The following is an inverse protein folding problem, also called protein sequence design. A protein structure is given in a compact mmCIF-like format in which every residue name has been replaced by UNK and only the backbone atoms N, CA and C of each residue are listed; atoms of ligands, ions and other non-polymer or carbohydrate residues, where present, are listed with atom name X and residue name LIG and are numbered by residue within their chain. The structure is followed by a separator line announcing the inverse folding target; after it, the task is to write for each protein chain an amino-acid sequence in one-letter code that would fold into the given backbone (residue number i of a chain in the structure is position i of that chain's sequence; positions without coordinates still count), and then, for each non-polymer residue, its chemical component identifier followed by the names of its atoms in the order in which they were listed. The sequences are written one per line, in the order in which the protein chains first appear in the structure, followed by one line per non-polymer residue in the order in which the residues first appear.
data_IF_438725938753
#
_entry.id   IF_438725938753
#
_cell.length_a   1.000
_cell.length_b   1.000
_cell.length_c   1.000
_cell.angle_alpha   90.00
_cell.angle_beta   90.00
_cell.angle_gamma   90.00
#
_symmetry.space_group_name_H-M   'P 1'
#
loop_
_entity.id
_entity.type
_entity.pdbx_description
1 polymer ?
#
# COMPACT_ATOMS: atom_id res chain seq x y z
N UNK A 1 -13.39 -4.81 -7.34
CA UNK A 1 -12.65 -4.21 -8.07
C UNK A 1 -11.51 -3.76 -8.44
N UNK A 2 -10.29 -4.74 -8.14
CA UNK A 2 -9.03 -4.45 -7.68
C UNK A 2 -7.79 -4.93 -8.88
N UNK A 3 -7.44 -3.53 -9.35
CA UNK A 3 -6.17 -3.37 -10.18
C UNK A 3 -6.60 -2.65 -10.88
N UNK A 4 -6.16 -1.47 -10.68
CA UNK A 4 -6.41 -0.14 -11.89
C UNK A 4 -4.93 0.37 -12.61
N UNK A 5 -3.63 -0.26 -11.90
CA UNK A 5 -2.68 -0.27 -12.64
C UNK A 5 -1.90 -1.65 -13.15
N UNK A 6 -1.77 -1.17 -14.32
CA UNK A 6 -1.05 -2.09 -14.89
C UNK A 6 0.16 -3.29 -13.98
N UNK A 7 0.46 -3.92 -14.57
CA UNK A 7 1.79 -5.15 -13.81
C UNK A 7 2.86 -3.76 -14.36
N UNK A 8 3.86 -3.70 -13.09
CA UNK A 8 4.75 -2.69 -12.91
C UNK A 8 5.24 -2.52 -11.97
N UNK A 9 6.15 -1.60 -11.49
CA UNK A 9 6.89 -1.13 -10.05
C UNK A 9 6.49 0.60 -10.40
N UNK A 10 5.92 0.95 -9.13
CA UNK A 10 5.57 2.57 -8.90
C UNK A 10 6.40 2.84 -7.56
N UNK A 11 6.76 3.71 -7.75
CA UNK A 11 7.51 4.78 -6.47
C UNK A 11 6.35 5.49 -5.88
N UNK A 12 6.07 5.11 -4.50
CA UNK A 12 5.21 5.43 -3.66
C UNK A 12 5.39 5.95 -2.80
N UNK A 13 4.79 6.43 -1.46
CA UNK A 13 4.73 6.95 -0.63
C UNK A 13 3.74 6.64 0.09
N UNK A 14 3.87 6.31 1.86
CA UNK A 14 2.91 6.14 2.44
C UNK A 14 2.07 7.32 3.34
N UNK A 15 0.71 7.53 2.78
CA UNK A 15 -0.08 8.59 3.28
C UNK A 15 -0.46 8.23 4.79
N UNK A 16 -1.11 7.36 5.14
CA UNK A 16 -1.80 6.67 5.65
C UNK A 16 -2.20 5.34 6.14
N UNK A 17 -2.51 4.95 7.73
CA UNK A 17 -2.52 3.54 7.94
C UNK A 17 -3.26 2.70 8.66
N UNK A 18 -4.13 2.72 8.70
CA UNK A 18 -5.52 1.88 9.27
C UNK A 18 -5.98 0.33 9.50
N UNK A 19 -5.79 0.03 10.97
CA UNK A 19 -5.99 -1.05 10.89
C UNK A 19 -7.54 -1.67 11.34
N UNK A 20 -8.07 -2.48 10.65
CA UNK A 20 -9.47 -2.90 10.43
C UNK A 20 -9.69 -4.07 11.32
N UNK A 21 -10.43 -4.48 11.95
CA UNK A 21 -10.64 -5.80 12.65
C UNK A 21 -11.83 -6.21 11.71
N UNK A 22 -11.81 -6.98 10.54
CA UNK A 22 -12.48 -8.08 9.92
C UNK A 22 -13.51 -8.67 10.83
N UNK A 23 -14.52 -9.02 10.95
CA UNK A 23 -15.73 -9.29 11.74
C UNK A 23 -15.56 -10.96 12.48
N UNK A 24 -14.82 -11.49 11.41
CA UNK A 24 -13.79 -12.86 11.79
C UNK A 24 -12.93 -12.80 12.31
N UNK A 25 -12.35 -11.69 12.98
CA UNK A 25 -11.37 -11.99 14.20
C UNK A 25 -9.85 -11.77 13.42
N UNK A 26 -9.63 -11.58 12.06
CA UNK A 26 -8.68 -11.08 11.47
C UNK A 26 -8.46 -9.49 11.77
N UNK A 27 -7.04 -9.23 11.87
CA UNK A 27 -6.64 -8.00 11.61
C UNK A 27 -6.00 -7.34 10.62
N UNK A 28 -7.10 -6.88 9.27
CA UNK A 28 -6.45 -6.38 8.51
C UNK A 28 -5.92 -4.99 8.49
N UNK A 29 -4.72 -4.59 8.08
CA UNK A 29 -3.84 -3.15 8.14
C UNK A 29 -3.99 -3.00 6.69
N UNK A 30 -5.06 -1.59 6.40
CA UNK A 30 -5.13 -0.48 5.07
C UNK A 30 -3.81 0.10 4.95
N UNK A 31 -3.25 -0.55 4.02
CA UNK A 31 -1.99 1.23 3.58
C UNK A 31 -2.43 1.69 3.07
N UNK A 32 -2.59 3.21 3.04
CA UNK A 32 -2.46 4.26 1.73
C UNK A 32 -1.56 4.69 1.49
N UNK A 33 -1.24 4.46 -0.02
CA UNK A 33 -0.13 4.94 -0.60
C UNK A 33 -0.50 5.82 -1.92
N UNK A 34 0.43 6.72 -2.08
CA UNK A 34 0.54 7.75 -3.48
C UNK A 34 1.37 7.47 -4.16
N UNK A 35 1.27 7.29 -5.24
CA UNK A 35 2.10 7.02 -6.68
C UNK A 35 3.00 8.57 -6.84
N UNK A 36 4.09 8.60 -6.25
CA UNK A 36 4.96 9.89 -6.57
C UNK A 36 5.90 10.37 -7.62
N UNK A 37 5.66 9.30 -8.49
CA UNK A 37 6.37 9.24 -10.16
C UNK A 37 6.02 8.39 -11.03
N UNK A 38 5.89 8.80 -12.34
CA UNK A 38 5.46 8.04 -13.85
C UNK A 38 4.39 8.62 -14.00
N UNK A 39 3.93 7.66 -15.19
CA UNK A 39 2.37 7.94 -15.36
C UNK A 39 1.64 8.08 -14.52
N UNK A 40 1.17 7.64 -13.50
CA UNK A 40 0.07 7.55 -12.57
C UNK A 40 0.47 8.07 -11.27
N UNK A 41 1.41 9.50 -11.64
CA UNK A 41 1.97 10.33 -10.28
C UNK A 41 0.71 10.52 -10.05
N UNK A 42 0.33 10.98 -8.38
CA UNK A 42 -0.90 11.69 -7.61
C UNK A 42 -1.87 10.46 -7.39
N UNK A 43 -2.13 9.51 -7.87
CA UNK A 43 -2.92 8.09 -7.67
C UNK A 43 -2.40 8.04 -6.11
N UNK A 44 -3.77 8.02 -5.79
CA UNK A 44 -3.63 7.48 -4.30
C UNK A 44 -4.43 6.25 -4.23
N UNK A 45 -3.98 4.98 -3.55
CA UNK A 45 -4.46 4.05 -3.67
C UNK A 45 -4.29 2.81 -2.57
N UNK A 46 -5.18 2.19 -2.40
CA UNK A 46 -5.43 1.23 -0.74
C UNK A 46 -5.12 -0.05 -1.01
N UNK A 47 -3.94 -0.72 -0.15
CA UNK A 47 -3.43 -1.86 -0.03
C UNK A 47 -4.02 -2.62 1.41
N UNK A 48 -4.58 -3.63 1.17
CA UNK A 48 -4.96 -4.23 2.18
C UNK A 48 -3.46 -5.31 2.78
N UNK A 49 -3.22 -5.61 3.77
CA UNK A 49 -3.06 -6.60 4.06
C UNK A 49 -3.27 -7.22 5.38
N UNK A 50 -2.84 -8.55 5.96
CA UNK A 50 -3.31 -9.16 6.54
C UNK A 50 -2.29 -9.64 8.14
N UNK A 51 -0.87 -8.64 7.60
CA UNK A 51 0.44 -9.01 8.40
C UNK A 51 0.81 -7.83 8.89
N UNK A 52 0.59 -7.48 10.22
CA UNK A 52 0.99 -6.39 10.87
C UNK A 52 2.91 -5.77 10.24
N UNK A 53 2.46 -4.76 9.73
CA UNK A 53 3.46 -4.29 9.04
C UNK A 53 4.44 -3.33 9.79
N UNK A 54 4.11 -2.61 10.97
CA UNK A 54 4.31 -1.53 11.92
C UNK A 54 3.58 -0.65 12.35
N UNK A 55 3.96 0.46 12.89
CA UNK A 55 2.47 1.57 13.13
C UNK A 55 2.68 2.63 12.50
N UNK A 56 1.67 3.41 12.70
CA UNK A 56 1.00 4.59 11.70
C UNK A 56 2.52 5.57 11.92
N UNK A 57 3.05 5.59 12.88
CA UNK A 57 3.67 6.38 13.56
C UNK A 57 5.39 6.09 12.54
N UNK A 58 5.58 5.31 12.19
CA UNK A 58 7.11 4.24 11.82
C UNK A 58 7.00 4.72 10.62
N UNK A 59 5.79 4.16 9.60
CA UNK A 59 5.66 4.24 8.35
C UNK A 59 5.47 5.32 7.60
N UNK A 60 4.47 5.94 7.92
CA UNK A 60 3.48 7.70 7.80
C UNK A 60 4.67 8.88 7.23
N UNK A 61 5.19 8.53 5.72
CA UNK A 61 6.12 9.79 5.60
C UNK A 61 7.28 8.84 4.94
N UNK A 62 6.78 7.73 4.97
CA UNK A 62 8.25 6.48 4.54
C UNK A 62 8.05 6.33 2.88
N UNK A 63 9.07 6.38 1.72
CA UNK A 63 8.96 5.78 0.69
C UNK A 63 8.80 4.68 0.35
N UNK A 64 7.81 4.07 -0.50
CA UNK A 64 7.51 2.12 -0.72
C UNK A 64 7.66 2.46 -1.89
N UNK A 65 7.83 1.01 -2.29
CA UNK A 65 7.58 0.59 -3.73
C UNK A 65 6.49 -0.62 -4.01
N UNK A 66 6.06 0.05 -4.52
CA UNK A 66 4.76 -0.24 -5.16
C UNK A 66 4.76 -1.48 -6.68
N UNK A 67 4.84 -2.98 -6.11
CA UNK A 67 5.08 -3.62 -7.23
C UNK A 67 3.93 -4.22 -7.84
N UNK A 68 3.74 -4.03 -8.85
CA UNK A 68 2.19 -5.02 -9.45
C UNK A 68 2.57 -5.99 -10.49
N UNK A 69 1.86 -7.33 -10.18
CA UNK A 69 2.96 -8.61 -10.20
C UNK A 69 1.21 -9.56 -11.04
N UNK A 70 1.00 -9.64 -11.92
CA UNK A 70 -0.16 -10.60 -12.52
C UNK A 70 -1.53 -9.66 -11.86
N UNK A 71 -1.41 -8.87 -11.66
CA UNK A 71 -2.83 -8.41 -11.25
C UNK A 71 -2.39 -8.50 -9.57
N UNK A 72 -1.46 -8.99 -8.98
CA UNK A 72 -1.73 -8.89 -7.63
C UNK A 72 -0.71 -7.55 -7.12
N UNK A 73 -0.74 -6.71 -6.35
CA UNK A 73 0.34 -5.41 -5.65
C UNK A 73 0.58 -6.03 -4.83
N UNK A 74 2.17 -5.80 -4.57
CA UNK A 74 2.54 -6.00 -3.03
C UNK A 74 3.37 -4.83 -3.12
N UNK A 75 3.63 -4.39 -1.81
CA UNK A 75 4.36 -2.85 -0.99
C UNK A 75 5.50 -3.30 -0.43
N UNK A 76 6.33 -3.00 -0.60
CA UNK A 76 7.91 -3.05 -0.10
C UNK A 76 8.54 -1.28 0.58
N UNK A 77 8.32 -1.39 2.23
CA UNK A 77 8.48 -0.22 2.30
C UNK A 77 9.95 0.08 2.56
N UNK A 78 10.50 1.00 2.51
CA UNK A 78 12.09 1.39 2.72
C UNK A 78 12.49 1.87 3.88
N UNK A 79 12.54 1.28 4.76
CA UNK A 79 12.85 1.62 5.90
C UNK A 79 14.78 0.96 6.68
#
# INVERSE_FOLDING_TARGET
MSALLPDGSYDAFVIDLTEESEDAGQLQTLVELTIVAGEHKGLVLQVATDSSIGLFEDLVGMPATLTVTNGSPQVRIDN
#
